data_IF_158565380067
#
_entry.id   IF_158565380067
#
_cell.length_a   1.000
_cell.length_b   1.000
_cell.length_c   1.000
_cell.angle_alpha   90.00
_cell.angle_beta   90.00
_cell.angle_gamma   90.00
#
_symmetry.space_group_name_H-M   'P 1'
#
loop_
_entity.id
_entity.type
_entity.pdbx_description
1 polymer ?
#
# COMPACT_ATOMS: atom_id res chain seq x y z
N UNK A 1 -23.96 -5.39 -13.24
CA UNK A 1 -25.31 -5.20 -13.58
C UNK A 1 -26.58 -5.17 -13.87
N UNK A 2 -25.91 -5.35 -15.25
CA UNK A 2 -26.80 -5.91 -16.05
C UNK A 2 -27.40 -7.58 -16.08
N UNK A 3 -26.36 -7.96 -16.13
CA UNK A 3 -26.29 -9.38 -15.85
C UNK A 3 -27.28 -10.86 -14.52
N UNK A 4 -27.49 -9.88 -13.81
CA UNK A 4 -28.38 -10.72 -12.38
C UNK A 4 -29.66 -9.90 -12.42
N UNK A 5 -30.06 -8.79 -12.90
CA UNK A 5 -31.16 -8.54 -13.09
C UNK A 5 -31.84 -7.44 -14.24
N UNK A 6 -31.37 -8.33 -15.11
CA UNK A 6 -31.30 -8.09 -16.46
C UNK A 6 -32.68 -9.04 -16.48
N UNK A 7 -33.13 -10.21 -15.82
CA UNK A 7 -34.79 -10.71 -16.13
C UNK A 7 -35.76 -9.78 -15.28
N UNK A 8 -35.25 -9.57 -14.12
CA UNK A 8 -36.19 -8.84 -13.57
C UNK A 8 -37.03 -7.80 -14.53
N UNK A 9 -35.97 -6.91 -15.18
CA UNK A 9 -36.53 -5.65 -15.39
C UNK A 9 -36.90 -5.83 -17.25
N UNK A 10 -36.61 -6.73 -17.81
CA UNK A 10 -37.52 -6.99 -18.97
C UNK A 10 -38.84 -7.52 -18.74
N UNK A 11 -39.57 -7.27 -17.84
CA UNK A 11 -41.10 -7.74 -17.64
C UNK A 11 -41.71 -6.76 -17.74
N UNK A 12 -43.09 -6.79 -18.35
CA UNK A 12 -43.57 -5.41 -19.26
C UNK A 12 -43.74 -4.02 -18.22
N UNK A 13 -44.24 -4.26 -16.79
CA UNK A 13 -43.99 -3.38 -15.77
C UNK A 13 -42.82 -2.14 -15.41
N UNK A 14 -41.66 -2.98 -15.09
CA UNK A 14 -40.38 -2.31 -15.08
C UNK A 14 -39.83 -1.89 -16.02
N UNK A 15 -40.36 -2.68 -17.50
CA UNK A 15 -39.68 -2.11 -18.73
C UNK A 15 -40.19 -0.84 -19.30
N UNK A 16 -41.19 -0.32 -18.83
CA UNK A 16 -42.18 0.91 -18.86
C UNK A 16 -41.60 1.89 -17.71
N UNK A 17 -41.61 1.82 -16.31
CA UNK A 17 -40.93 2.44 -15.46
C UNK A 17 -39.30 2.67 -15.93
N UNK A 18 -38.45 1.90 -16.89
CA UNK A 18 -36.50 2.29 -16.95
C UNK A 18 -36.79 2.75 -18.05
N UNK A 19 -38.22 2.90 -19.14
CA UNK A 19 -37.80 4.11 -20.22
C UNK A 19 -37.98 5.78 -19.43
N UNK A 20 -38.48 5.97 -18.43
CA UNK A 20 -38.60 7.10 -17.21
C UNK A 20 -37.70 7.67 -16.97
N UNK A 21 -36.66 8.83 -16.44
CA UNK A 21 -35.92 9.02 -15.72
C UNK A 21 -36.20 8.84 -14.54
N UNK A 22 -37.37 9.20 -14.22
CA UNK A 22 -37.84 9.41 -12.56
C UNK A 22 -38.08 7.56 -12.10
N UNK A 23 -38.76 6.68 -13.15
CA UNK A 23 -39.08 5.08 -12.84
C UNK A 23 -37.41 4.51 -12.73
N UNK A 24 -36.36 4.76 -13.52
CA UNK A 24 -35.48 4.49 -13.48
C UNK A 24 -35.20 4.91 -12.17
N UNK A 25 -34.56 5.86 -11.81
CA UNK A 25 -33.95 6.51 -10.21
C UNK A 25 -34.94 5.37 -8.99
N UNK A 26 -36.07 5.98 -9.18
CA UNK A 26 -37.28 4.66 -8.47
C UNK A 26 -36.48 3.41 -8.45
N UNK A 27 -36.49 2.04 -9.78
CA UNK A 27 -36.37 1.14 -9.31
C UNK A 27 -34.84 0.72 -8.84
N UNK A 28 -33.58 1.62 -9.29
CA UNK A 28 -32.25 1.86 -8.95
C UNK A 28 -32.78 1.81 -7.38
N UNK A 29 -33.33 2.70 -7.22
CA UNK A 29 -33.14 2.68 -5.23
C UNK A 29 -33.57 2.18 -4.59
N UNK A 30 -34.72 1.04 -4.95
CA UNK A 30 -35.22 -0.53 -4.39
C UNK A 30 -34.60 -1.43 -4.66
N UNK A 31 -33.97 -1.66 -6.00
CA UNK A 31 -33.42 -2.82 -6.69
C UNK A 31 -31.95 -2.90 -7.25
N UNK A 32 -31.78 -1.24 -7.18
CA UNK A 32 -30.12 -1.28 -7.15
C UNK A 32 -29.36 -1.60 -6.09
N UNK A 33 -27.98 -2.30 -6.31
CA UNK A 33 -27.51 -2.62 -4.82
C UNK A 33 -27.15 -0.86 -4.96
N UNK A 34 -26.75 -1.09 -3.34
CA UNK A 34 -26.39 0.02 -2.86
C UNK A 34 -25.19 -0.20 -3.69
N UNK A 35 -24.41 0.86 -4.54
CA UNK A 35 -23.02 0.73 -4.91
C UNK A 35 -22.61 0.87 -3.38
N UNK A 36 -21.02 -0.06 -2.96
CA UNK A 36 -20.41 -0.07 -1.95
C UNK A 36 -19.53 1.30 -2.65
N UNK A 37 -19.85 2.40 -2.10
CA UNK A 37 -18.75 3.23 -2.70
C UNK A 37 -17.65 2.94 -1.51
N UNK A 38 -16.76 2.73 -2.77
CA UNK A 38 -15.50 2.73 -3.00
C UNK A 38 -15.19 3.74 -2.77
N UNK A 39 -14.55 4.75 -1.61
CA UNK A 39 -13.96 6.15 -1.69
C UNK A 39 -12.74 5.95 -1.72
N UNK A 40 -12.54 7.03 -3.15
CA UNK A 40 -10.71 7.43 -3.22
C UNK A 40 -10.23 7.42 -2.21
N UNK A 41 -8.69 7.03 -2.72
CA UNK A 41 -7.85 7.53 -1.56
C UNK A 41 -7.84 8.69 -0.96
N UNK A 42 -7.92 8.70 0.27
CA UNK A 42 -7.92 10.25 1.21
C UNK A 42 -6.86 11.32 0.28
N UNK A 43 -7.69 12.12 -0.08
CA UNK A 43 -6.83 13.48 -1.04
C UNK A 43 -6.58 14.56 0.21
N UNK A 44 -6.82 14.53 1.57
CA UNK A 44 -6.73 15.69 2.33
C UNK A 44 -5.58 15.41 3.22
N UNK A 45 -4.65 14.29 2.54
CA UNK A 45 -3.60 14.76 3.70
C UNK A 45 -2.10 14.60 2.21
N UNK A 46 -2.01 15.75 1.99
CA UNK A 46 -1.14 16.53 1.40
C UNK A 46 0.11 15.55 1.02
N UNK A 47 0.86 14.73 2.04
CA UNK A 47 1.87 14.04 2.42
C UNK A 47 1.77 12.49 2.45
N UNK A 48 0.35 11.79 2.40
CA UNK A 48 0.34 10.91 1.94
C UNK A 48 -0.07 10.15 0.74
N UNK A 49 1.04 10.08 -0.19
CA UNK A 49 0.56 10.07 -1.49
C UNK A 49 0.74 7.99 -1.64
N UNK A 50 0.10 7.84 -2.89
CA UNK A 50 0.00 6.59 -3.82
C UNK A 50 1.68 5.67 -3.63
N UNK A 51 1.92 5.13 -3.64
CA UNK A 51 3.52 4.29 -3.19
C UNK A 51 4.12 3.94 -4.47
N UNK A 52 4.01 4.56 -5.61
CA UNK A 52 4.70 4.17 -6.99
C UNK A 52 5.91 4.92 -6.74
N UNK A 53 6.95 4.22 -7.03
CA UNK A 53 8.45 4.57 -7.33
C UNK A 53 8.44 4.78 -8.87
N UNK A 54 8.89 5.86 -9.62
CA UNK A 54 9.50 5.85 -10.73
C UNK A 54 10.78 4.70 -10.84
N UNK A 55 11.00 4.63 -12.27
CA UNK A 55 11.56 2.90 -12.90
C UNK A 55 12.75 4.10 -13.40
N UNK A 56 14.34 3.23 -12.53
CA UNK A 56 15.48 3.79 -12.89
C UNK A 56 15.75 4.04 -14.70
N UNK A 57 14.83 3.49 -15.54
CA UNK A 57 14.86 3.59 -16.96
C UNK A 57 14.48 5.16 -16.99
N UNK A 58 13.73 5.68 -16.39
CA UNK A 58 12.99 6.92 -16.76
C UNK A 58 13.85 7.76 -15.81
N UNK A 59 14.89 7.50 -14.81
CA UNK A 59 15.64 8.25 -14.25
C UNK A 59 17.25 8.03 -14.50
N UNK A 60 17.69 7.87 -15.52
CA UNK A 60 19.32 7.62 -15.70
C UNK A 60 19.87 8.43 -15.60
N UNK A 61 19.58 9.94 -14.84
CA UNK A 61 20.56 11.00 -14.80
C UNK A 61 20.95 11.09 -13.56
N UNK A 62 19.97 10.25 -12.59
CA UNK A 62 20.38 9.83 -10.67
C UNK A 62 21.98 9.39 -11.22
N UNK A 63 22.29 8.67 -12.16
CA UNK A 63 23.65 7.92 -11.78
C UNK A 63 24.66 8.81 -11.76
N UNK A 64 24.26 9.88 -12.13
CA UNK A 64 25.09 11.44 -11.98
C UNK A 64 25.06 12.11 -10.47
N UNK A 65 24.30 11.59 -9.36
CA UNK A 65 24.33 11.44 -7.91
C UNK A 65 25.32 10.93 -7.04
N UNK A 66 26.07 11.54 -6.72
CA UNK A 66 26.90 10.60 -5.85
C UNK A 66 26.60 10.81 -4.21
N UNK A 67 25.40 11.53 -4.10
CA UNK A 67 24.91 11.23 -2.67
C UNK A 67 24.73 9.31 -2.62
N UNK A 68 25.00 9.13 -1.53
CA UNK A 68 24.34 7.91 -1.10
C UNK A 68 22.98 7.51 -0.80
N UNK A 69 22.40 6.08 -1.42
CA UNK A 69 21.51 5.86 -1.25
C UNK A 69 21.31 4.62 -0.12
N UNK A 70 19.79 4.22 0.30
CA UNK A 70 19.02 3.57 1.45
C UNK A 70 19.12 2.33 0.17
N UNK A 71 19.74 1.74 0.13
CA UNK A 71 18.48 0.31 -1.22
C UNK A 71 18.22 -0.95 0.28
N UNK A 72 16.48 -0.90 -0.04
CA UNK A 72 15.69 -1.95 0.62
C UNK A 72 15.35 -3.28 -0.53
N UNK A 73 15.01 -3.90 -0.30
CA UNK A 73 14.30 -5.30 -0.90
C UNK A 73 12.88 -4.76 -1.64
N UNK A 74 12.90 -5.14 -2.59
CA UNK A 74 11.58 -4.69 -3.25
C UNK A 74 10.86 -6.31 -2.93
N UNK A 75 9.33 -5.96 -1.84
CA UNK A 75 8.31 -6.86 -2.04
C UNK A 75 7.64 -7.07 -3.19
N UNK A 76 7.45 -8.18 -3.82
CA UNK A 76 6.10 -8.34 -4.56
C UNK A 76 4.62 -8.82 -3.80
N UNK A 77 3.97 -7.94 -3.67
CA UNK A 77 2.70 -7.89 -3.17
C UNK A 77 2.10 -7.07 -3.57
N UNK A 78 0.56 -6.52 -2.54
CA UNK A 78 0.24 -5.36 -2.79
C UNK A 78 -0.07 -4.00 -1.88
N UNK A 79 0.24 -2.93 -1.77
CA UNK A 79 0.75 -1.89 -1.14
C UNK A 79 -0.79 -1.63 -0.72
N UNK A 80 -0.55 -1.18 0.87
CA UNK A 80 -1.34 -1.36 1.90
C UNK A 80 -0.79 0.18 2.70
N UNK A 81 -2.24 0.84 3.07
CA UNK A 81 -2.00 2.24 3.51
C UNK A 81 -2.61 2.34 4.81
N UNK A 82 -2.16 2.15 5.79
CA UNK A 82 -2.60 2.51 7.24
C UNK A 82 -2.63 3.62 8.07
N UNK A 83 -3.75 4.61 7.96
CA UNK A 83 -3.97 6.07 8.37
C UNK A 83 -4.56 6.27 9.71
N UNK A 84 -3.94 6.74 10.28
CA UNK A 84 -5.22 7.35 11.74
C UNK A 84 -4.70 8.97 12.12
N UNK A 85 -6.51 9.51 11.77
CA UNK A 85 -6.43 10.71 11.74
C UNK A 85 -6.44 11.16 13.24
N UNK A 86 -6.55 12.17 13.67
CA UNK A 86 -6.70 12.66 15.16
C UNK A 86 -7.42 14.33 15.16
N UNK A 87 -8.94 13.69 14.80
CA UNK A 87 -9.95 15.06 14.55
C UNK A 87 -10.18 15.74 16.24
N UNK A 88 -10.20 17.23 16.38
CA UNK A 88 -10.74 17.48 17.83
C UNK A 88 -12.12 18.31 17.46
N UNK A 89 -12.93 18.19 18.01
CA UNK A 89 -14.78 18.69 17.46
C UNK A 89 -14.71 19.33 19.07
N UNK A 90 -16.15 19.88 19.20
CA UNK A 90 -16.43 20.62 20.26
C UNK A 90 -16.71 19.57 21.75
N UNK A 91 -16.90 18.28 21.34
CA UNK A 91 -17.11 17.13 22.16
C UNK A 91 -15.83 16.70 22.51
N UNK A 92 -14.84 16.71 22.13
CA UNK A 92 -13.12 16.31 22.42
C UNK A 92 -12.69 15.46 21.12
N UNK A 93 -11.84 14.63 21.34
CA UNK A 93 -11.08 14.36 20.32
C UNK A 93 -11.56 13.21 20.05
N UNK A 94 -11.86 12.50 18.34
CA UNK A 94 -12.10 11.75 17.73
C UNK A 94 -10.68 10.94 17.11
N UNK A 95 -11.09 9.52 16.80
CA UNK A 95 -9.76 8.90 16.03
C UNK A 95 -10.76 8.63 15.16
N UNK A 96 -10.11 8.57 13.12
CA UNK A 96 -10.47 7.96 12.26
C UNK A 96 -9.39 7.07 11.28
N UNK A 97 -9.90 5.73 11.73
CA UNK A 97 -8.59 5.03 11.32
C UNK A 97 -9.19 4.61 9.49
N UNK A 98 -7.88 4.76 8.96
CA UNK A 98 -8.48 4.38 7.14
C UNK A 98 -7.47 3.24 6.77
N UNK A 99 -7.97 2.40 6.41
CA UNK A 99 -6.94 1.35 5.43
C UNK A 99 -7.43 1.36 3.75
N UNK A 100 -6.49 1.36 3.11
CA UNK A 100 -6.41 1.20 1.67
C UNK A 100 -5.05 0.92 1.09
N UNK A 101 -6.01 0.35 0.19
CA UNK A 101 -4.86 -0.29 -1.48
C UNK A 101 -4.40 0.89 -1.75
N UNK A 102 -3.61 0.69 -2.80
CA UNK A 102 -2.51 1.92 -3.25
C UNK A 102 -3.31 2.58 -4.06
N UNK A 103 -4.77 2.54 -4.74
CA UNK A 103 -6.02 3.37 -5.01
C UNK A 103 -7.21 3.94 -3.87
N UNK A 104 -7.69 3.10 -3.11
CA UNK A 104 -8.89 2.85 -2.96
C UNK A 104 -8.83 2.56 -1.30
N UNK A 105 -9.83 3.45 -0.60
CA UNK A 105 -9.97 3.30 0.50
C UNK A 105 -10.91 2.04 0.78
N UNK A 106 -10.35 0.94 1.57
CA UNK A 106 -10.99 -0.12 1.69
C UNK A 106 -12.50 -0.51 2.57
N UNK A 107 -13.40 -0.68 2.60
CA UNK A 107 -14.65 -0.75 3.22
C UNK A 107 -14.20 -1.81 4.76
N UNK A 108 -14.41 -1.26 5.65
CA UNK A 108 -14.66 -2.40 7.11
C UNK A 108 -15.10 -3.77 6.88
N UNK A 109 -14.62 -4.78 7.20
CA UNK A 109 -14.69 -5.96 7.01
C UNK A 109 -16.20 -6.35 7.67
N UNK A 110 -17.44 -5.44 8.04
CA UNK A 110 -18.62 -5.96 8.52
C UNK A 110 -19.57 -4.95 7.01
N UNK A 111 -18.69 -4.55 6.19
CA UNK A 111 -19.32 -3.53 5.02
C UNK A 111 -19.11 -4.45 3.91
N UNK A 112 -20.20 -5.27 3.51
CA UNK A 112 -19.69 -5.72 2.32
C UNK A 112 -18.87 -5.76 1.26
N UNK A 113 -17.79 -5.64 1.45
CA UNK A 113 -16.36 -5.75 0.27
C UNK A 113 -16.82 -6.34 -1.18
N UNK A 114 -16.51 -5.86 -2.41
CA UNK A 114 -15.93 -6.31 -3.16
C UNK A 114 -15.27 -7.64 -3.50
N UNK A 115 -14.25 -7.41 -2.76
CA UNK A 115 -13.24 -8.84 -2.28
C UNK A 115 -13.94 -9.51 -1.37
N UNK A 116 -14.26 -10.84 -1.36
CA UNK A 116 -14.21 -12.36 -0.72
C UNK A 116 -13.50 -12.09 -0.01
N UNK A 117 -12.00 -11.68 -0.06
CA UNK A 117 -10.97 -11.72 1.06
C UNK A 117 -10.69 -10.23 1.04
N UNK A 118 -10.08 -9.50 2.29
CA UNK A 118 -9.56 -7.84 1.90
C UNK A 118 -8.46 -8.38 3.02
N UNK A 119 -7.23 -8.85 2.48
CA UNK A 119 -5.87 -8.92 3.20
C UNK A 119 -5.47 -7.54 3.45
N UNK A 120 -6.20 -6.29 3.56
CA UNK A 120 -5.24 -4.78 4.10
C UNK A 120 -6.01 -5.14 5.44
N UNK A 121 -7.32 -5.03 5.30
CA UNK A 121 -7.88 -5.15 6.54
C UNK A 121 -7.55 -6.41 7.82
N UNK A 122 -7.44 -7.88 7.26
CA UNK A 122 -7.02 -8.89 7.55
C UNK A 122 -5.23 -8.42 8.22
N UNK A 123 -4.43 -7.90 7.89
CA UNK A 123 -3.21 -6.98 8.11
C UNK A 123 -3.41 -6.02 9.22
N UNK A 124 -4.23 -5.32 9.21
CA UNK A 124 -5.20 -4.48 10.04
C UNK A 124 -5.41 -4.68 11.41
N UNK A 125 -5.95 -5.73 11.37
CA UNK A 125 -6.20 -6.50 12.83
C UNK A 125 -5.30 -7.42 13.14
N UNK A 126 -4.53 -8.62 12.12
CA UNK A 126 -3.19 -8.93 13.19
C UNK A 126 -2.70 -8.57 13.62
N UNK A 127 -2.08 -7.33 12.95
CA UNK A 127 -0.72 -6.67 13.58
C UNK A 127 -1.61 -5.31 14.68
N UNK A 128 -2.59 -5.42 14.97
CA UNK A 128 -3.43 -4.30 15.95
C UNK A 128 -2.81 -2.91 15.56
N UNK A 129 -2.74 -2.76 14.18
CA UNK A 129 -2.74 -1.46 13.70
C UNK A 129 -2.81 -0.18 14.18
N UNK A 130 -4.47 -0.19 14.36
CA UNK A 130 -5.47 0.61 14.94
C UNK A 130 -4.59 1.54 16.31
N UNK A 131 -4.93 0.47 16.79
CA UNK A 131 -4.04 0.82 18.38
C UNK A 131 -2.70 0.83 18.98
N UNK A 132 -1.89 0.11 17.85
CA UNK A 132 -0.43 1.00 17.49
C UNK A 132 -0.14 2.31 17.31
N UNK A 133 -0.95 2.15 16.37
CA UNK A 133 -0.92 4.25 15.51
C UNK A 133 -1.87 4.97 16.46
N UNK A 134 -2.75 4.94 17.26
CA UNK A 134 -3.21 5.57 18.66
C UNK A 134 -2.05 5.87 19.74
N UNK A 135 -1.65 4.75 19.86
CA UNK A 135 -1.01 4.89 20.78
C UNK A 135 0.77 5.61 20.86
N UNK A 136 0.99 5.68 19.32
CA UNK A 136 2.14 6.60 18.72
C UNK A 136 1.34 7.87 18.83
N UNK A 137 0.35 8.32 18.17
CA UNK A 137 -0.47 9.68 18.34
C UNK A 137 -0.38 10.36 20.18
N UNK A 138 -0.67 9.54 20.66
CA UNK A 138 -1.01 9.85 22.18
C UNK A 138 0.24 10.35 22.39
N UNK A 139 1.55 9.69 22.64
CA UNK A 139 2.85 9.87 22.72
C UNK A 139 3.34 11.05 22.07
N UNK A 140 2.72 11.09 20.99
CA UNK A 140 2.99 11.98 20.48
C UNK A 140 2.10 13.24 19.88
N UNK A 141 1.65 13.84 20.96
CA UNK A 141 -0.13 14.84 20.80
C UNK A 141 0.17 16.40 20.13
N UNK A 142 1.17 16.78 19.72
CA UNK A 142 1.51 17.37 18.55
C UNK A 142 0.98 16.98 17.01
N UNK A 143 0.82 15.89 16.73
CA UNK A 143 0.43 14.96 15.87
C UNK A 143 -1.08 15.21 15.29
N UNK A 144 -1.60 15.66 13.83
CA UNK A 144 -2.66 15.69 13.84
C UNK A 144 -2.86 14.17 13.13
N UNK A 145 -2.04 13.51 12.77
CA UNK A 145 -2.12 11.71 11.78
C UNK A 145 -0.91 11.27 11.93
N UNK A 146 -0.93 10.25 12.12
CA UNK A 146 0.11 8.95 10.99
C UNK A 146 -0.26 8.12 10.09
N UNK A 147 0.63 7.93 9.91
CA UNK A 147 0.57 6.61 8.43
C UNK A 147 1.79 6.02 8.15
N UNK A 148 1.24 4.56 8.31
CA UNK A 148 2.41 3.07 7.42
C UNK A 148 1.74 3.08 6.25
N UNK A 149 2.59 2.64 5.16
CA UNK A 149 2.71 1.92 4.58
C UNK A 149 3.75 0.85 4.30
N UNK A 150 3.18 0.26 3.26
CA UNK A 150 3.74 -1.47 3.91
C UNK A 150 3.20 -2.21 2.29
N UNK A 151 3.52 -3.57 1.90
CA UNK A 151 3.55 -4.08 0.80
C UNK A 151 3.18 -5.20 1.98
N UNK A 152 1.69 -5.89 1.47
CA UNK A 152 0.92 -6.82 1.64
C UNK A 152 1.30 -7.99 0.85
N UNK A 153 1.73 -8.97 1.58
CA UNK A 153 2.43 -10.43 1.05
C UNK A 153 1.37 -11.17 1.56
N UNK A 154 0.75 -12.23 0.76
CA UNK A 154 0.23 -13.11 0.89
C UNK A 154 0.07 -14.49 0.28
N UNK A 155 -0.38 -15.73 0.60
CA UNK A 155 -0.14 -17.17 -0.36
C UNK A 155 -1.32 -17.02 -1.46
N UNK A 156 -2.18 -15.81 -1.89
CA UNK A 156 -2.93 -15.86 -3.12
C UNK A 156 -2.59 -14.10 -3.26
N UNK A 157 -1.70 -13.67 -2.65
CA UNK A 157 -1.27 -12.52 -3.58
C UNK A 157 0.24 -12.67 -4.80
N UNK A 158 -0.20 -12.37 -6.11
CA UNK A 158 0.94 -12.59 -7.26
C UNK A 158 1.37 -13.87 -6.89
N UNK A 159 0.93 -14.89 -7.10
CA UNK A 159 0.98 -16.42 -7.10
C UNK A 159 1.99 -16.78 -5.88
N UNK A 160 2.22 -15.90 -4.82
CA UNK A 160 3.01 -16.05 -3.88
C UNK A 160 4.93 -16.33 -3.70
N UNK A 161 5.28 -15.39 -4.44
CA UNK A 161 6.67 -15.65 -4.75
C UNK A 161 7.92 -15.40 -3.52
N UNK A 162 6.62 -15.22 -2.10
CA UNK A 162 7.67 -15.11 -0.99
C UNK A 162 7.70 -16.09 -0.34
N UNK A 163 6.79 -17.30 -0.84
CA UNK A 163 5.99 -18.68 -0.16
C UNK A 163 5.88 -18.56 0.98
N UNK A 164 5.06 -17.42 1.45
CA UNK A 164 4.69 -17.10 2.58
C UNK A 164 3.42 -18.07 3.03
N UNK A 165 3.23 -18.67 4.25
CA UNK A 165 2.27 -19.53 4.82
C UNK A 165 0.28 -18.77 5.01
N UNK A 166 0.88 -17.50 5.28
CA UNK A 166 -0.24 -16.49 6.00
C UNK A 166 0.16 -14.93 5.46
N UNK A 167 -0.63 -14.13 5.38
CA UNK A 167 -0.44 -13.04 5.50
C UNK A 167 0.41 -11.74 6.15
N UNK A 168 1.06 -11.43 5.58
CA UNK A 168 2.10 -10.11 5.97
C UNK A 168 2.28 -8.88 5.59
N UNK A 169 2.18 -7.86 6.58
CA UNK A 169 2.96 -6.77 6.32
C UNK A 169 4.34 -5.74 6.25
N UNK A 170 4.86 -5.99 5.17
CA UNK A 170 6.50 -5.56 5.16
C UNK A 170 6.17 -3.58 4.88
N UNK A 171 6.43 -3.35 6.42
CA UNK A 171 6.54 -2.07 6.72
C UNK A 171 7.62 -1.19 5.26
N UNK A 172 7.27 -0.22 4.46
CA UNK A 172 8.44 0.17 4.24
C UNK A 172 8.31 1.89 3.86
N UNK A 173 7.29 2.60 4.55
CA UNK A 173 7.12 3.94 4.81
C UNK A 173 6.44 4.61 5.82
N UNK A 174 6.86 5.24 6.69
CA UNK A 174 6.26 6.10 7.64
C UNK A 174 5.97 7.59 7.39
N UNK A 175 5.02 8.14 7.83
CA UNK A 175 4.79 9.75 7.36
C UNK A 175 3.37 9.99 8.71
N UNK A 176 4.31 11.10 9.23
CA UNK A 176 3.44 12.16 10.02
C UNK A 176 2.66 13.16 9.21
N UNK A 177 2.34 14.23 10.32
CA UNK A 177 1.61 15.83 9.94
C UNK A 177 2.86 16.62 10.24
N UNK A 178 3.72 16.51 10.91
CA UNK A 178 4.85 17.68 11.16
C UNK A 178 6.19 17.12 10.40
N UNK A 179 6.69 15.88 10.18
CA UNK A 179 7.84 15.58 9.55
C UNK A 179 7.86 15.23 8.43
N UNK A 180 6.09 14.62 7.63
CA UNK A 180 6.17 14.69 6.66
C UNK A 180 6.71 13.11 6.77
N UNK A 181 7.40 12.49 5.59
CA UNK A 181 7.48 11.18 5.13
C UNK A 181 9.19 10.97 6.20
N UNK A 182 9.48 10.02 6.86
CA UNK A 182 10.62 9.18 7.64
C UNK A 182 11.76 9.22 6.83
N UNK A 183 13.14 9.02 6.97
CA UNK A 183 13.55 8.17 6.42
C UNK A 183 13.70 6.85 7.43
N UNK A 184 14.07 5.89 6.38
CA UNK A 184 13.32 4.57 6.33
C UNK A 184 14.27 3.92 7.60
N UNK A 185 15.25 4.17 7.98
CA UNK A 185 16.05 3.81 8.80
C UNK A 185 15.38 4.10 10.41
N UNK A 186 14.80 5.45 10.66
CA UNK A 186 14.14 5.95 11.56
C UNK A 186 12.83 5.78 11.59
N UNK A 187 11.96 5.32 10.66
CA UNK A 187 10.75 4.73 10.52
C UNK A 187 11.20 2.97 11.20
N UNK A 188 12.37 2.37 11.10
CA UNK A 188 12.62 1.35 11.08
C UNK A 188 12.63 0.92 12.28
N UNK A 189 13.50 1.88 13.30
CA UNK A 189 13.29 1.88 14.95
C UNK A 189 12.29 2.29 15.56
N UNK A 190 11.39 2.64 15.00
CA UNK A 190 9.78 3.18 15.55
C UNK A 190 9.25 1.85 15.50
N UNK A 191 9.21 1.09 13.85
CA UNK A 191 8.37 0.14 13.96
C UNK A 191 8.82 -1.35 14.90
N UNK A 192 9.99 -1.52 15.12
CA UNK A 192 10.52 -2.43 15.87
C UNK A 192 9.93 -2.31 17.24
N UNK A 193 9.90 -0.82 17.48
CA UNK A 193 8.77 -1.16 19.12
C UNK A 193 7.55 -1.44 19.66
N UNK A 194 7.49 -1.17 18.21
CA UNK A 194 5.83 -1.76 17.75
C UNK A 194 5.58 -3.25 17.35
N UNK A 195 6.69 -4.12 17.15
CA UNK A 195 6.78 -5.50 16.48
C UNK A 195 6.38 -5.25 15.45
N UNK A 196 6.76 -4.32 14.52
CA UNK A 196 6.15 -4.56 13.20
C UNK A 196 7.45 -5.27 12.09
N UNK A 197 6.89 -5.87 11.31
CA UNK A 197 7.68 -6.45 10.26
C UNK A 197 8.10 -5.48 9.06
N UNK A 198 8.99 -5.41 8.65
CA UNK A 198 9.77 -3.80 7.80
C UNK A 198 10.39 -5.13 6.19
N UNK A 199 10.40 -4.18 5.17
CA UNK A 199 11.48 -4.73 4.29
C UNK A 199 12.53 -4.77 4.41
N UNK A 200 13.28 -5.24 4.01
CA UNK A 200 14.92 -5.63 4.51
C UNK A 200 15.98 -4.80 3.88
N UNK A 201 16.36 -3.98 4.90
CA UNK A 201 17.69 -3.04 4.35
C UNK A 201 18.52 -3.45 3.64
N UNK A 202 19.03 -3.79 2.59
CA UNK A 202 20.23 -4.34 1.87
C UNK A 202 21.23 -3.46 1.98
N UNK A 203 21.36 -1.75 2.00
CA UNK A 203 22.66 -1.03 2.61
C UNK A 203 22.20 -0.19 2.70
N UNK A 204 22.98 0.70 3.36
CA UNK A 204 22.42 1.88 4.02
C UNK A 204 23.81 3.53 3.29
N UNK A 205 23.98 2.86 2.58
CA UNK A 205 24.72 3.68 2.13
C UNK A 205 25.35 3.17 0.35
N UNK A 206 24.68 3.33 -0.15
CA UNK A 206 25.12 2.88 -1.45
C UNK A 206 25.29 3.94 -2.27
N UNK A 207 26.46 3.79 -3.12
CA UNK A 207 26.56 4.69 -4.19
C UNK A 207 26.09 4.31 -5.63
N UNK A 208 25.63 4.73 -6.27
CA UNK A 208 24.87 4.51 -8.04
C UNK A 208 26.43 4.11 -8.87
N UNK A 209 26.43 3.10 -9.41
CA UNK A 209 27.43 3.09 -10.46
C UNK A 209 27.29 3.73 -11.73
N UNK A 210 28.50 4.09 -12.56
CA UNK A 210 28.44 5.74 -13.13
C UNK A 210 27.62 4.75 -14.98
N UNK A 211 27.98 3.08 -14.96
CA UNK A 211 27.23 2.74 -15.85
C UNK A 211 25.66 2.12 -15.47
N UNK A 212 25.02 2.77 -16.63
CA UNK A 212 23.62 2.14 -16.59
C UNK A 212 23.33 0.42 -16.85
N UNK A 213 24.06 -0.05 -17.70
CA UNK A 213 23.71 -1.64 -17.81
C UNK A 213 24.43 -2.35 -16.43
N UNK A 214 25.67 -2.31 -15.65
CA UNK A 214 25.95 -2.56 -14.43
C UNK A 214 24.64 -1.76 -13.31
N UNK A 215 24.44 -0.83 -13.27
CA UNK A 215 23.38 -0.40 -12.63
C UNK A 215 21.79 -1.32 -12.66
N UNK A 216 21.67 -1.60 -13.93
CA UNK A 216 20.51 -2.74 -13.83
C UNK A 216 21.09 -4.41 -13.26
N UNK A 217 22.29 -4.62 -13.51
CA UNK A 217 22.37 -6.13 -13.29
C UNK A 217 22.31 -5.95 -11.42
N UNK A 218 22.15 -5.37 -10.59
CA UNK A 218 22.71 -5.02 -9.24
C UNK A 218 20.90 -5.14 -8.79
N UNK A 219 20.13 -5.35 -9.61
CA UNK A 219 18.62 -5.86 -8.85
C UNK A 219 18.19 -7.22 -9.00
N UNK A 220 19.30 -7.83 -9.83
CA UNK A 220 19.28 -9.03 -10.41
C UNK A 220 19.44 -10.12 -9.20
N UNK A 221 19.06 -11.32 -9.13
CA UNK A 221 19.26 -12.21 -7.91
C UNK A 221 18.27 -12.77 -6.75
N UNK A 222 18.67 -13.55 -5.66
CA UNK A 222 17.24 -13.94 -4.75
C UNK A 222 16.55 -12.77 -3.90
N UNK A 223 15.38 -13.53 -3.38
CA UNK A 223 15.22 -12.52 -2.04
C UNK A 223 15.82 -12.96 -0.85
N UNK A 224 15.55 -11.52 -0.09
CA UNK A 224 16.17 -12.27 1.37
C UNK A 224 15.41 -12.98 2.24
N UNK A 225 16.08 -13.68 2.89
CA UNK A 225 15.42 -14.82 3.51
C UNK A 225 14.76 -14.64 4.47
N UNK A 226 14.67 -12.80 5.35
CA UNK A 226 13.83 -12.20 6.11
C UNK A 226 12.24 -12.22 5.73
N UNK A 227 11.91 -12.25 4.25
CA UNK A 227 10.92 -11.93 3.61
C UNK A 227 10.67 -13.48 2.95
N UNK A 228 11.12 -14.79 2.83
CA UNK A 228 10.68 -15.83 2.54
C UNK A 228 10.52 -16.60 3.40
N UNK A 229 8.96 -17.31 3.21
CA UNK A 229 8.95 -18.85 3.79
C UNK A 229 9.25 -19.84 3.46
N UNK A 230 9.88 -20.82 2.81
CA UNK A 230 9.74 -22.18 2.75
C UNK A 230 10.02 -22.26 1.03
N UNK A 231 9.96 -21.14 0.56
CA UNK A 231 10.69 -20.97 -0.87
C UNK A 231 12.17 -20.48 -0.83
N UNK A 232 13.35 -21.28 -0.71
CA UNK A 232 14.65 -21.27 -0.71
C UNK A 232 14.80 -20.74 -2.38
N UNK A 233 15.82 -20.09 -3.69
CA UNK A 233 16.12 -19.31 -4.50
C UNK A 233 14.60 -18.98 -5.41
N UNK A 234 13.77 -18.15 -5.00
CA UNK A 234 13.26 -17.16 -5.58
C UNK A 234 13.38 -15.82 -6.19
N UNK A 235 14.02 -15.83 -7.79
CA UNK A 235 14.07 -14.14 -7.89
C UNK A 235 13.71 -13.30 -7.57
N UNK A 236 14.10 -12.11 -7.02
CA UNK A 236 14.00 -10.91 -6.14
C UNK A 236 12.67 -10.28 -7.13
N UNK A 237 12.08 -9.32 -6.86
CA UNK A 237 11.48 -8.61 -7.77
C UNK A 237 12.60 -7.38 -8.29
N UNK A 238 13.37 -7.10 -7.21
CA UNK A 238 14.24 -5.69 -7.66
C UNK A 238 14.33 -4.88 -6.10
N UNK A 239 14.89 -3.76 -6.42
CA UNK A 239 15.39 -2.79 -4.91
C UNK A 239 14.76 -1.57 -5.05
N UNK A 240 14.85 -0.97 -4.11
CA UNK A 240 13.91 0.57 -3.87
C UNK A 240 14.86 1.10 -3.06
N UNK A 241 15.37 2.44 -3.56
CA UNK A 241 16.42 3.22 -3.81
C UNK A 241 15.87 4.81 -2.87
N UNK A 242 16.08 4.87 -1.80
CA UNK A 242 15.89 6.25 -1.05
C UNK A 242 17.52 6.94 -1.01
N UNK A 243 16.77 8.30 -1.45
CA UNK A 243 18.55 9.36 -1.07
C UNK A 243 18.45 9.38 -0.02
N UNK A 244 19.62 9.39 1.20
CA UNK A 244 19.96 9.49 2.50
C UNK A 244 19.55 11.14 2.50
N UNK A 245 19.66 11.89 1.88
CA UNK A 245 19.32 13.46 2.23
C UNK A 245 17.62 13.70 1.87
N UNK A 246 17.01 12.77 1.46
CA UNK A 246 15.64 13.44 0.91
C UNK A 246 14.61 12.27 0.87
N UNK A 247 14.10 12.01 1.88
CA UNK A 247 13.33 10.84 1.98
C UNK A 247 12.21 10.57 1.07
N UNK A 248 11.71 12.04 0.13
CA UNK A 248 10.89 11.53 -0.50
C UNK A 248 10.94 11.27 -1.54
N UNK A 249 12.27 11.53 -2.15
CA UNK A 249 13.05 11.28 -2.87
C UNK A 249 13.28 10.01 -3.51
N UNK A 250 12.70 8.69 -4.15
CA UNK A 250 13.08 7.38 -4.28
C UNK A 250 12.37 6.51 -5.51
N UNK A 251 13.20 5.63 -6.40
CA UNK A 251 12.85 5.16 -7.48
C UNK A 251 13.28 3.49 -7.28
N UNK A 252 13.07 3.20 -7.89
CA UNK A 252 12.98 1.53 -7.80
C UNK A 252 14.14 0.70 -9.65
N UNK A 253 14.55 -0.25 -8.87
CA UNK A 253 15.04 -0.89 -10.23
C UNK A 253 14.95 -2.08 -10.20
N UNK A 254 14.03 -2.85 -11.17
CA UNK A 254 13.39 -4.19 -11.11
C UNK A 254 14.06 -4.69 -11.95
N UNK A 255 14.40 -6.13 -11.22
CA UNK A 255 15.16 -7.45 -12.21
C UNK A 255 15.31 -7.73 -13.46
N UNK A 256 15.54 -7.79 -14.24
CA UNK A 256 15.36 -8.11 -15.93
C UNK A 256 14.82 -9.98 -15.70
N UNK A 257 15.37 -11.05 -14.93
CA UNK A 257 14.62 -11.95 -14.70
C UNK A 257 13.85 -11.84 -13.99
N UNK A 258 13.01 -11.43 -12.96
CA UNK A 258 11.68 -10.86 -12.43
C UNK A 258 11.16 -10.25 -13.94
N UNK A 259 11.27 -9.87 -15.01
CA UNK A 259 10.66 -8.67 -16.13
C UNK A 259 10.82 -9.81 -16.99
N UNK A 260 11.49 -11.19 -17.18
CA UNK A 260 10.96 -12.30 -17.92
C UNK A 260 10.14 -13.24 -17.82
N UNK A 261 10.32 -13.11 -16.42
CA UNK A 261 8.97 -14.51 -15.80
C UNK A 261 7.93 -14.16 -15.62
N UNK A 262 7.59 -13.24 -15.61
CA UNK A 262 5.92 -12.10 -15.28
C UNK A 262 5.71 -11.12 -16.29
#
# INVERSE_FOLDING_TARGET
>A
MAQRNGKLFSHQPFRWLMKRTWGRKLLFAFFGRKRDKNTNFPTHFPFVKKTDQERCENMTWVLNDKTPFIVTQKCDGSSGTYILEKRKNFFGIKYEFYVCSRNVRQLTPEQKSFYDENYYWECAIKYDIKNKLKDYLEKHPYLDYVCWQGEVCSPKIQNNPHGLTETHLFCFHMIDSKIGKYDIRDAKKIWKEYNMETVPIINENYILPNDFEEFKLTADGMYDSSVCEGKKDQKREGFVYYKTTDPNFSFKNVSRDYLLNH
#
